data_IF_125974839845
#
_entry.id   IF_125974839845
#
_cell.length_a   1.000
_cell.length_b   1.000
_cell.length_c   1.000
_cell.angle_alpha   90.00
_cell.angle_beta   90.00
_cell.angle_gamma   90.00
#
_symmetry.space_group_name_H-M   'P 1'
#
loop_
_entity.id
_entity.type
_entity.pdbx_description
1 polymer ?
#
# COMPACT_ATOMS: atom_id res chain seq x y z
N UNK A 1 -21.32 13.13 16.87
CA UNK A 1 -22.14 14.21 16.87
C UNK A 1 -22.71 14.62 15.82
N UNK A 2 -24.48 14.65 16.34
CA UNK A 2 -24.88 15.06 15.28
C UNK A 2 -24.93 16.63 14.61
N UNK A 3 -25.21 16.59 13.33
CA UNK A 3 -24.75 17.59 12.77
C UNK A 3 -25.51 18.83 13.41
N UNK A 4 -26.75 18.96 13.53
CA UNK A 4 -27.25 19.81 14.91
C UNK A 4 -25.99 20.66 15.31
N UNK A 5 -25.27 20.02 16.11
CA UNK A 5 -24.93 20.53 17.10
C UNK A 5 -23.64 21.73 16.33
N UNK A 6 -23.34 21.27 15.00
CA UNK A 6 -22.40 22.33 14.44
C UNK A 6 -23.42 23.70 13.92
N UNK A 7 -24.44 23.17 13.18
CA UNK A 7 -25.38 24.13 12.94
C UNK A 7 -25.74 25.38 14.09
N UNK A 8 -25.90 24.82 15.17
CA UNK A 8 -25.89 25.52 16.74
C UNK A 8 -25.24 26.59 16.79
N UNK A 9 -23.91 26.25 16.69
CA UNK A 9 -22.48 27.46 16.85
C UNK A 9 -22.54 28.02 15.87
N UNK A 10 -23.15 28.22 14.30
CA UNK A 10 -23.13 28.67 13.01
C UNK A 10 -24.44 29.54 12.85
N UNK A 11 -25.29 29.31 13.63
CA UNK A 11 -26.50 30.09 13.06
C UNK A 11 -26.74 31.31 13.54
N UNK A 12 -26.94 32.15 12.80
CA UNK A 12 -27.79 33.47 13.12
C UNK A 12 -27.03 34.96 12.11
N UNK A 13 -25.71 35.07 12.28
CA UNK A 13 -24.74 36.40 11.29
C UNK A 13 -24.33 36.24 10.27
N UNK A 14 -24.22 35.06 9.62
CA UNK A 14 -23.35 34.84 8.85
C UNK A 14 -21.73 34.97 9.69
N UNK A 15 -20.69 34.47 9.38
CA UNK A 15 -19.57 34.46 9.55
C UNK A 15 -18.46 35.08 8.72
N UNK A 16 -17.58 36.44 9.16
CA UNK A 16 -17.28 37.31 8.63
C UNK A 16 -15.38 36.71 8.48
N UNK A 17 -15.47 35.60 8.99
CA UNK A 17 -13.52 35.19 9.45
C UNK A 17 -13.76 33.97 9.81
N UNK A 18 -12.72 33.24 9.82
CA UNK A 18 -12.48 31.91 9.47
C UNK A 18 -13.02 31.12 10.92
N UNK A 19 -13.72 30.04 11.25
CA UNK A 19 -14.21 29.03 12.15
C UNK A 19 -13.46 28.05 12.06
N UNK A 20 -12.52 27.82 13.46
CA UNK A 20 -12.06 26.47 13.81
C UNK A 20 -12.68 26.36 15.24
N UNK A 21 -13.75 24.61 14.77
CA UNK A 21 -13.75 23.85 15.35
C UNK A 21 -13.09 22.77 16.04
N UNK A 22 -12.82 22.87 17.21
CA UNK A 22 -12.24 21.47 17.93
C UNK A 22 -12.69 21.08 19.00
N UNK A 23 -12.96 19.37 18.45
CA UNK A 23 -14.44 18.58 19.35
C UNK A 23 -13.07 17.39 19.87
N UNK A 24 -13.14 17.12 21.05
CA UNK A 24 -13.04 15.59 21.47
C UNK A 24 -13.79 14.90 22.63
N UNK A 25 -14.35 13.36 22.22
CA UNK A 25 -15.17 12.70 22.90
C UNK A 25 -13.95 11.51 23.25
N UNK A 26 -14.02 10.94 24.69
CA UNK A 26 -13.78 10.31 25.51
C UNK A 26 -14.69 8.69 24.65
N UNK A 27 -13.40 8.13 24.59
CA UNK A 27 -14.34 6.63 23.74
C UNK A 27 -13.47 5.45 24.87
N UNK A 28 -14.38 4.78 24.51
CA UNK A 28 -13.68 3.35 25.41
C UNK A 28 -12.34 3.21 24.42
N UNK A 29 -11.06 2.54 25.14
CA UNK A 29 -9.93 2.13 24.66
C UNK A 29 -10.13 1.10 23.32
N UNK A 30 -9.28 1.54 22.26
CA UNK A 30 -8.85 0.14 21.49
C UNK A 30 -8.19 -0.73 22.10
N UNK A 31 -8.77 -1.86 22.08
CA UNK A 31 -7.62 -3.12 22.13
C UNK A 31 -6.24 -3.04 21.26
N UNK A 32 -5.50 -3.92 21.57
CA UNK A 32 -4.37 -4.14 21.05
C UNK A 32 -4.49 -4.87 19.59
N UNK A 33 -4.00 -5.01 19.02
CA UNK A 33 -3.83 -6.45 17.62
C UNK A 33 -2.94 -6.97 18.10
N UNK A 34 -3.14 -8.55 17.67
CA UNK A 34 -2.82 -9.08 18.33
C UNK A 34 -2.74 -10.22 17.20
N UNK A 35 -2.24 -10.80 16.15
CA UNK A 35 -2.02 -11.89 15.26
C UNK A 35 -0.95 -13.15 15.58
N UNK A 36 -1.73 -14.26 14.97
CA UNK A 36 -0.45 -15.07 15.48
C UNK A 36 -0.96 -16.44 14.26
N UNK A 37 -0.06 -16.30 13.49
CA UNK A 37 -0.40 -17.53 12.13
C UNK A 37 1.51 -18.40 12.14
N UNK A 38 0.92 -19.30 11.42
CA UNK A 38 2.45 -20.22 10.58
C UNK A 38 2.70 -19.64 9.26
N UNK A 39 3.79 -19.39 8.91
CA UNK A 39 4.66 -18.72 7.48
C UNK A 39 3.68 -19.96 6.44
N UNK A 40 3.34 -18.99 5.77
CA UNK A 40 2.72 -19.68 4.38
C UNK A 40 2.15 -17.83 3.60
N UNK A 41 1.99 -18.22 2.34
CA UNK A 41 1.85 -16.80 1.61
C UNK A 41 0.18 -16.10 1.53
N UNK A 42 -0.74 -16.90 2.09
CA UNK A 42 -1.96 -16.33 2.44
C UNK A 42 -1.58 -15.52 3.63
N UNK A 43 -0.90 -15.93 4.69
CA UNK A 43 -1.09 -14.97 5.69
C UNK A 43 -0.70 -13.87 5.80
N UNK A 44 0.40 -13.17 4.53
CA UNK A 44 0.80 -12.12 4.08
C UNK A 44 -0.50 -11.11 4.13
N UNK A 45 -1.32 -11.69 3.47
CA UNK A 45 -2.22 -10.79 3.00
C UNK A 45 -3.56 -10.41 4.41
N UNK A 46 -3.33 -11.92 4.65
CA UNK A 46 -4.82 -11.83 6.19
C UNK A 46 -3.85 -10.68 6.94
N UNK A 47 -2.88 -10.71 7.46
CA UNK A 47 -2.19 -10.12 8.12
C UNK A 47 -2.56 -8.37 8.01
N UNK A 48 -2.19 -7.77 6.83
CA UNK A 48 -2.45 -6.62 6.14
C UNK A 48 -3.82 -6.35 6.10
N UNK A 49 -4.69 -6.85 5.81
CA UNK A 49 -6.08 -6.64 5.84
C UNK A 49 -6.58 -6.15 7.29
N UNK A 50 -6.06 -7.40 8.23
CA UNK A 50 -6.52 -7.21 9.61
C UNK A 50 -5.97 -6.06 10.66
N UNK A 51 -4.62 -5.22 10.25
CA UNK A 51 -4.30 -4.37 10.44
C UNK A 51 -5.05 -3.31 9.91
N UNK A 52 -5.37 -3.23 8.49
CA UNK A 52 -5.70 -2.20 8.11
C UNK A 52 -7.44 -1.65 8.75
N UNK A 53 -8.10 -3.41 9.00
CA UNK A 53 -8.99 -3.13 9.66
C UNK A 53 -9.55 -2.34 11.55
N UNK A 54 -8.02 -3.00 11.52
CA UNK A 54 -7.97 -2.35 13.23
C UNK A 54 -7.37 -1.02 13.35
N UNK A 55 -6.81 -0.34 12.42
CA UNK A 55 -6.30 1.07 12.21
C UNK A 55 -8.13 1.67 11.83
N UNK A 56 -8.82 1.56 10.78
CA UNK A 56 -9.95 2.28 10.60
C UNK A 56 -10.84 2.65 11.71
N UNK A 57 -10.55 1.29 13.05
CA UNK A 57 -11.17 1.49 14.25
C UNK A 57 -10.75 2.76 14.81
N UNK A 58 -9.53 2.85 14.76
CA UNK A 58 -9.02 4.56 15.21
C UNK A 58 -9.18 5.88 14.34
N UNK A 59 -9.87 5.38 13.44
CA UNK A 59 -10.06 6.18 12.45
C UNK A 59 -8.82 6.84 11.87
N UNK A 60 -7.69 6.57 11.51
CA UNK A 60 -6.84 6.76 11.19
C UNK A 60 -6.71 7.38 9.35
N UNK A 61 -6.15 8.53 9.23
CA UNK A 61 -6.12 8.28 7.80
C UNK A 61 -5.97 7.61 6.86
N UNK A 62 -6.41 7.87 5.84
CA UNK A 62 -6.41 6.18 4.50
C UNK A 62 -4.87 6.11 3.72
N UNK A 63 -4.18 7.45 4.05
CA UNK A 63 -2.38 7.32 3.59
C UNK A 63 -1.90 6.47 4.86
N UNK A 64 -2.01 6.77 6.13
CA UNK A 64 -1.33 6.51 7.26
C UNK A 64 -1.76 4.47 7.47
N UNK A 65 -3.00 4.24 6.66
CA UNK A 65 -3.25 3.09 6.81
C UNK A 65 -2.61 2.60 5.64
N UNK A 66 -3.06 2.90 4.47
CA UNK A 66 -1.64 2.19 3.41
C UNK A 66 -0.36 1.85 3.79
N UNK A 67 0.60 3.10 4.28
CA UNK A 67 1.69 3.14 4.82
C UNK A 67 1.88 2.24 5.73
N UNK A 68 0.85 1.96 6.65
CA UNK A 68 1.04 0.70 7.85
C UNK A 68 0.77 -0.18 7.15
N UNK A 69 0.26 -0.68 6.25
CA UNK A 69 -0.26 -2.22 5.73
C UNK A 69 0.66 -2.43 4.63
N UNK A 70 1.16 -1.08 3.73
CA UNK A 70 2.48 -1.29 3.18
C UNK A 70 3.73 -2.15 4.13
N UNK A 71 4.26 -1.38 5.14
CA UNK A 71 5.37 -2.10 5.82
C UNK A 71 5.12 -3.53 6.55
N UNK A 72 4.02 -3.33 6.96
CA UNK A 72 3.97 -4.95 7.51
C UNK A 72 3.38 -6.18 6.86
N UNK A 73 2.88 -5.28 5.38
CA UNK A 73 2.76 -6.74 4.51
C UNK A 73 4.57 -7.02 4.02
N UNK A 74 5.44 -6.36 4.07
CA UNK A 74 6.80 -6.38 3.57
C UNK A 74 7.62 -7.12 4.38
N UNK A 75 7.34 -6.87 6.03
CA UNK A 75 7.47 -7.23 7.11
C UNK A 75 7.16 -8.60 7.70
N UNK A 76 6.32 -9.12 6.93
CA UNK A 76 5.48 -10.65 7.17
C UNK A 76 5.76 -11.23 5.43
N UNK A 77 6.23 -10.80 4.67
CA UNK A 77 6.23 -11.27 3.57
C UNK A 77 8.60 -12.04 3.74
N UNK A 78 9.30 -10.90 4.36
CA UNK A 78 9.89 -11.18 4.69
C UNK A 78 10.27 -12.37 5.51
N UNK A 79 9.19 -12.21 6.76
CA UNK A 79 9.22 -13.34 7.68
C UNK A 79 9.32 -14.69 7.09
N UNK A 80 8.29 -15.03 5.90
CA UNK A 80 7.47 -15.75 5.60
C UNK A 80 8.86 -16.09 4.39
N UNK A 81 9.47 -15.21 4.16
CA UNK A 81 9.95 -15.75 2.55
C UNK A 81 11.59 -16.09 3.43
N UNK A 82 11.83 -16.08 4.02
CA UNK A 82 13.88 -15.90 4.56
C UNK A 82 14.07 -15.93 6.21
N UNK A 83 12.47 -16.57 7.21
CA UNK A 83 13.22 -16.77 8.52
C UNK A 83 13.12 -18.49 8.40
N UNK A 84 12.46 -19.59 7.59
CA UNK A 84 11.98 -20.70 7.61
C UNK A 84 12.97 -21.47 6.56
N UNK A 85 13.21 -21.03 5.38
CA UNK A 85 14.41 -21.55 4.42
C UNK A 85 12.84 -22.18 3.77
N UNK A 86 13.20 -23.55 2.33
CA UNK A 86 12.14 -23.89 1.48
C UNK A 86 10.88 -24.45 1.82
N UNK A 87 11.13 -25.05 3.23
CA UNK A 87 10.07 -25.93 3.65
C UNK A 87 9.52 -25.71 4.64
N UNK A 88 10.05 -24.46 5.32
CA UNK A 88 9.50 -23.78 6.62
C UNK A 88 8.35 -23.30 7.08
N UNK A 89 7.52 -23.89 7.93
CA UNK A 89 6.38 -23.36 8.16
C UNK A 89 6.34 -23.01 9.82
N UNK A 90 6.88 -21.74 10.22
CA UNK A 90 7.15 -20.87 11.43
C UNK A 90 6.01 -20.17 11.83
N UNK A 91 6.38 -20.07 13.39
CA UNK A 91 5.18 -19.40 13.65
C UNK A 91 5.44 -17.44 13.71
N UNK A 92 4.72 -16.97 13.22
CA UNK A 92 4.47 -15.49 12.64
C UNK A 92 3.71 -14.70 13.43
N UNK A 93 4.18 -13.79 14.05
CA UNK A 93 3.29 -13.21 14.99
C UNK A 93 3.09 -11.39 14.78
N UNK A 94 2.37 -10.41 14.51
CA UNK A 94 2.09 -9.21 14.36
C UNK A 94 1.75 -9.17 15.57
N UNK A 95 2.02 -7.74 16.28
CA UNK A 95 1.63 -7.04 17.34
C UNK A 95 1.48 -5.54 17.00
N UNK A 96 0.32 -4.74 17.42
CA UNK A 96 0.08 -3.37 16.95
C UNK A 96 -0.85 -3.01 18.18
N UNK A 97 -0.18 -1.86 18.76
CA UNK A 97 -0.68 -0.83 19.36
C UNK A 97 -0.25 0.90 19.38
N UNK A 98 -1.35 1.34 19.66
CA UNK A 98 -1.58 2.94 19.42
C UNK A 98 -1.62 3.61 20.93
N UNK A 99 0.02 4.31 20.91
CA UNK A 99 0.29 5.12 22.02
C UNK A 99 -0.74 6.04 22.56
N UNK A 100 -0.78 6.63 23.96
CA UNK A 100 -1.53 7.64 24.27
C UNK A 100 -1.60 9.11 23.62
N UNK A 101 -0.12 9.00 22.48
CA UNK A 101 0.57 10.17 22.26
C UNK A 101 0.01 10.31 20.11
N UNK A 102 -0.89 8.98 19.62
CA UNK A 102 -1.29 8.57 18.54
C UNK A 102 0.19 8.17 17.51
N UNK A 103 0.84 7.59 18.23
CA UNK A 103 1.90 6.72 17.99
C UNK A 103 1.51 5.33 17.04
N UNK A 104 1.38 4.90 16.51
CA UNK A 104 1.10 3.07 16.25
C UNK A 104 2.84 2.83 16.35
N UNK A 105 2.74 1.66 16.79
CA UNK A 105 3.67 0.79 17.11
C UNK A 105 3.79 -0.41 16.36
N UNK A 106 4.19 -0.72 15.77
CA UNK A 106 4.21 -2.35 15.05
C UNK A 106 5.31 -3.43 15.61
N UNK A 107 4.95 -4.59 16.05
CA UNK A 107 6.59 -5.35 16.25
C UNK A 107 5.74 -6.54 15.34
N UNK A 108 6.84 -7.20 14.22
CA UNK A 108 6.73 -8.37 13.70
C UNK A 108 7.31 -9.32 13.80
N UNK A 109 7.43 -10.53 14.46
CA UNK A 109 8.39 -11.38 14.83
C UNK A 109 8.12 -12.82 14.48
N UNK A 110 9.36 -13.46 14.07
CA UNK A 110 9.62 -14.78 13.49
C UNK A 110 10.14 -15.63 14.59
N UNK A 111 10.49 -17.16 14.17
CA UNK A 111 11.13 -17.91 15.45
C UNK A 111 12.53 -17.78 14.31
N UNK A 112 12.20 -18.18 12.67
CA UNK A 112 13.46 -18.72 12.34
C UNK A 112 14.64 -17.76 12.02
N UNK A 113 15.70 -18.52 11.17
CA UNK A 113 16.86 -17.83 10.81
C UNK A 113 17.06 -17.21 9.80
N UNK A 114 17.02 -15.45 9.70
CA UNK A 114 17.20 -14.33 9.04
C UNK A 114 18.13 -15.16 7.78
N UNK A 115 17.90 -15.06 6.88
CA UNK A 115 18.90 -15.68 5.28
C UNK A 115 19.03 -14.49 4.54
N UNK A 116 19.79 -13.29 4.79
CA UNK A 116 20.03 -12.15 3.70
C UNK A 116 19.57 -12.85 2.17
N UNK A 117 18.67 -11.91 1.45
CA UNK A 117 18.62 -12.36 0.16
C UNK A 117 19.93 -11.79 -0.23
N UNK A 118 20.09 -13.00 -1.51
CA UNK A 118 21.62 -13.13 -2.08
C UNK A 118 21.46 -11.79 -3.32
N UNK A 119 22.40 -11.03 -3.82
CA UNK A 119 22.72 -10.10 -4.06
C UNK A 119 21.93 -10.02 -5.88
N UNK A 120 21.17 -8.47 -5.85
CA UNK A 120 20.50 -8.44 -7.31
C UNK A 120 19.95 -6.92 -6.95
N UNK A 121 20.03 -6.03 -8.32
CA UNK A 121 19.44 -5.02 -8.50
C UNK A 121 18.26 -4.22 -7.77
N UNK A 122 17.38 -5.54 -7.86
CA UNK A 122 15.56 -5.06 -7.07
C UNK A 122 15.53 -5.52 -5.76
N UNK A 123 16.43 -6.07 -5.38
CA UNK A 123 16.57 -6.82 -4.14
C UNK A 123 17.10 -5.90 -2.75
N UNK A 124 15.91 -6.01 -1.81
CA UNK A 124 16.67 -5.37 -0.64
C UNK A 124 15.20 -3.51 -0.61
N UNK A 125 14.54 -3.89 -1.73
CA UNK A 125 13.75 -2.44 -1.30
C UNK A 125 12.54 -2.94 0.03
N UNK A 126 12.33 -3.95 0.27
CA UNK A 126 11.79 -3.94 0.92
C UNK A 126 11.51 -3.64 2.50
N UNK A 127 12.80 -3.86 2.87
CA UNK A 127 13.23 -3.30 4.05
C UNK A 127 13.66 -1.78 3.88
N UNK A 128 14.19 -1.16 2.78
CA UNK A 128 13.83 0.59 2.53
C UNK A 128 13.30 1.42 2.71
N UNK A 129 12.04 0.94 2.03
CA UNK A 129 10.52 1.11 1.70
C UNK A 129 10.23 1.03 2.71
N UNK A 130 10.15 0.27 3.92
CA UNK A 130 9.76 -0.14 5.11
C UNK A 130 10.30 1.29 5.97
N UNK A 131 11.77 1.27 5.77
CA UNK A 131 12.62 2.53 6.77
C UNK A 131 11.95 4.00 6.22
N UNK A 132 11.46 3.97 5.40
CA UNK A 132 11.36 5.04 4.02
C UNK A 132 9.37 5.81 4.70
N UNK A 133 8.82 4.51 4.82
CA UNK A 133 7.38 5.15 4.73
C UNK A 133 7.03 5.02 6.40
N UNK A 134 7.77 4.85 7.16
CA UNK A 134 8.04 4.21 8.82
C UNK A 134 8.57 5.78 9.22
N UNK A 135 8.65 6.45 10.15
CA UNK A 135 9.32 7.46 11.43
C UNK A 135 9.99 6.87 11.79
N UNK A 136 10.33 5.70 12.62
CA UNK A 136 11.12 4.92 12.89
C UNK A 136 10.88 3.08 12.64
N UNK A 137 12.09 2.64 12.08
CA UNK A 137 12.12 1.15 11.78
C UNK A 137 13.82 0.66 12.54
N UNK A 138 13.08 -0.46 13.72
CA UNK A 138 14.22 -1.22 14.00
C UNK A 138 14.18 -2.28 13.09
N UNK A 139 15.39 -3.24 13.77
CA UNK A 139 15.38 -4.85 12.86
C UNK A 139 16.37 -5.42 13.92
N UNK A 140 15.83 -6.16 14.71
CA UNK A 140 16.63 -7.31 15.53
C UNK A 140 16.80 -8.53 15.05
N UNK A 141 17.68 -8.81 14.84
CA UNK A 141 17.79 -10.46 14.63
C UNK A 141 19.16 -11.06 15.59
N UNK A 142 18.32 -12.11 16.39
CA UNK A 142 18.81 -12.84 16.97
C UNK A 142 18.99 -14.46 16.91
N UNK A 143 19.50 -15.89 17.82
CA UNK A 143 19.66 -16.90 17.17
C UNK A 143 18.28 -17.46 17.77
N UNK A 144 17.14 -17.08 18.13
CA UNK A 144 16.02 -17.59 18.66
C UNK A 144 14.84 -16.72 17.46
N UNK A 145 15.39 -15.76 16.44
CA UNK A 145 14.32 -15.22 15.90
C UNK A 145 14.11 -13.70 14.98
N UNK A 146 13.76 -13.06 14.18
CA UNK A 146 14.03 -11.72 14.17
C UNK A 146 12.40 -11.27 14.59
N UNK A 147 12.92 -10.18 15.03
CA UNK A 147 12.12 -9.11 15.19
C UNK A 147 12.53 -7.29 14.54
N UNK A 148 11.15 -7.09 13.85
CA UNK A 148 10.73 -6.12 13.07
C UNK A 148 10.13 -5.14 13.98
N UNK A 149 10.48 -3.88 14.57
CA UNK A 149 9.40 -3.08 14.69
C UNK A 149 9.13 -1.73 13.73
N UNK A 150 8.05 -0.70 13.77
CA UNK A 150 8.09 0.21 13.17
C UNK A 150 7.16 1.26 13.57
N UNK A 151 7.41 2.26 13.91
CA UNK A 151 6.43 3.65 14.32
C UNK A 151 6.10 4.91 13.37
N UNK A 152 4.85 4.97 13.75
CA UNK A 152 4.23 5.72 12.27
C UNK A 152 3.07 6.44 13.89
N UNK A 153 3.44 8.12 13.63
CA UNK A 153 2.26 8.78 14.14
C UNK A 153 1.16 8.75 12.89
N UNK A 154 0.44 8.34 13.47
CA UNK A 154 -1.36 8.41 12.90
C UNK A 154 -1.66 10.07 13.03
N UNK A 155 -2.43 10.00 12.32
CA UNK A 155 -2.95 10.96 11.61
C UNK A 155 -5.10 11.21 11.57
N UNK A 156 -5.34 11.96 11.29
CA UNK A 156 -6.58 12.16 10.78
C UNK A 156 -7.16 13.37 10.16
N UNK A 157 -7.48 13.15 8.96
CA UNK A 157 -7.98 14.33 7.88
C UNK A 157 -8.77 14.86 8.92
N UNK A 158 -8.92 16.10 9.06
CA UNK A 158 -9.52 17.02 9.78
C UNK A 158 -10.32 17.38 8.27
N UNK A 159 -12.10 17.66 8.80
CA UNK A 159 -12.96 17.52 7.63
C UNK A 159 -13.07 19.33 7.75
N UNK A 160 -13.13 19.91 6.31
CA UNK A 160 -12.90 20.74 5.45
C UNK A 160 -13.81 21.21 5.02
N UNK A 161 -15.40 21.59 5.94
CA UNK A 161 -16.22 22.32 5.62
C UNK A 161 -16.12 23.58 4.42
N UNK A 162 -16.05 23.47 3.61
CA UNK A 162 -16.06 23.94 2.34
C UNK A 162 -17.76 24.28 2.11
N UNK A 163 -18.23 25.34 2.08
CA UNK A 163 -19.81 25.62 1.31
C UNK A 163 -20.37 25.13 0.44
N UNK A 164 -19.43 24.64 -0.40
CA UNK A 164 -19.90 23.56 -1.34
C UNK A 164 -19.82 21.95 -1.37
N UNK A 165 -20.46 20.82 -0.86
CA UNK A 165 -20.85 19.78 -0.73
C UNK A 165 -20.07 19.04 -2.16
N UNK A 166 -18.83 18.60 -2.12
CA UNK A 166 -19.07 17.46 -3.42
C UNK A 166 -17.72 16.29 -2.46
N UNK A 167 -18.28 15.18 -2.20
CA UNK A 167 -17.50 13.89 -2.32
C UNK A 167 -17.07 13.68 -1.16
N UNK A 168 -17.80 13.23 -0.17
CA UNK A 168 -17.83 12.16 0.79
C UNK A 168 -17.22 10.94 -0.51
N UNK A 169 -15.86 10.30 -0.48
CA UNK A 169 -15.65 9.41 -1.24
C UNK A 169 -16.74 8.18 -0.57
N UNK A 170 -17.14 7.54 -2.40
CA UNK A 170 -17.98 6.07 -1.68
C UNK A 170 -17.18 5.23 -1.20
N UNK A 171 -17.92 4.86 -0.12
CA UNK A 171 -17.16 3.64 0.02
C UNK A 171 -16.74 2.50 -0.22
N UNK A 172 -15.53 2.42 -1.14
CA UNK A 172 -15.85 0.85 -1.82
C UNK A 172 -15.67 -0.14 -0.31
N UNK A 173 -16.83 -0.95 -0.03
CA UNK A 173 -16.89 -1.96 0.63
C UNK A 173 -16.71 -2.69 0.13
N UNK A 174 -15.77 -3.41 1.23
CA UNK A 174 -15.47 -4.98 1.32
C UNK A 174 -16.09 -5.73 1.11
N UNK A 175 -15.88 -6.37 -0.09
CA UNK A 175 -16.76 -7.58 -0.88
C UNK A 175 -15.73 -8.95 -0.88
N UNK A 176 -15.81 -9.88 -0.99
CA UNK A 176 -14.57 -11.05 -0.61
C UNK A 176 -13.74 -10.99 -1.60
N UNK A 177 -13.10 -11.68 -1.69
CA UNK A 177 -11.45 -11.58 -2.70
C UNK A 177 -11.39 -10.52 -3.34
N UNK A 178 -10.50 -9.61 -2.57
CA UNK A 178 -9.81 -8.71 -3.84
C UNK A 178 -9.24 -9.50 -4.93
N UNK A 179 -9.30 -9.50 -6.31
CA UNK A 179 -9.14 -10.69 -7.20
C UNK A 179 -7.81 -9.90 -7.78
N UNK A 180 -6.58 -10.07 -8.17
CA UNK A 180 -5.39 -9.93 -9.02
C UNK A 180 -6.04 -10.46 -10.50
N UNK A 181 -6.64 -9.41 -11.15
CA UNK A 181 -7.05 -9.40 -12.31
C UNK A 181 -5.63 -8.52 -13.37
N UNK A 182 -5.67 -9.41 -14.60
CA UNK A 182 -5.07 -8.32 -15.58
C UNK A 182 -5.59 -8.20 -16.87
N UNK A 183 -6.29 -6.79 -17.11
CA UNK A 183 -7.07 -6.56 -17.73
C UNK A 183 -6.44 -5.54 -19.35
N UNK A 184 -7.04 -6.37 -20.90
CA UNK A 184 -6.71 -5.97 -21.87
C UNK A 184 -7.51 -4.33 -22.27
N UNK A 185 -6.26 -3.66 -21.96
CA UNK A 185 -6.40 -2.03 -22.59
C UNK A 185 -6.32 -1.46 -23.93
N UNK A 186 -5.94 -2.56 -24.57
CA UNK A 186 -5.26 -2.50 -25.86
C UNK A 186 -5.76 -1.92 -26.78
N UNK A 187 -5.97 -1.21 -27.65
CA UNK A 187 -6.88 -0.44 -29.24
C UNK A 187 -5.95 0.45 -29.54
N UNK A 188 -6.43 0.30 -31.08
CA UNK A 188 -5.93 0.74 -32.26
C UNK A 188 -4.14 0.59 -32.68
N UNK A 189 -3.54 0.94 -32.03
CA UNK A 189 -1.94 1.04 -32.40
C UNK A 189 -0.93 1.12 -30.94
N UNK A 190 -1.90 0.49 -29.68
CA UNK A 190 -1.06 0.64 -28.50
C UNK A 190 -1.54 0.20 -27.65
N UNK A 191 -0.18 -0.96 -26.98
CA UNK A 191 -0.33 -2.13 -25.80
C UNK A 191 -0.48 -1.48 -24.30
N UNK A 192 -1.57 -1.87 -23.74
CA UNK A 192 -2.07 -1.17 -22.72
C UNK A 192 -2.73 -2.48 -22.12
N UNK A 193 -2.30 -2.78 -20.18
CA UNK A 193 -3.05 -3.24 -19.82
C UNK A 193 -3.67 -2.53 -18.47
N UNK A 194 -4.26 -2.98 -17.91
CA UNK A 194 -4.83 -2.71 -16.91
C UNK A 194 -4.80 -3.75 -15.59
N UNK A 195 -4.15 -3.26 -14.27
CA UNK A 195 -4.23 -3.90 -13.32
C UNK A 195 -4.45 -3.87 -11.79
N UNK A 196 -5.43 -4.97 -11.94
CA UNK A 196 -6.57 -4.84 -10.48
C UNK A 196 -5.99 -5.43 -9.44
N UNK A 197 -6.63 -5.22 -8.25
CA UNK A 197 -6.11 -6.15 -6.45
C UNK A 197 -4.65 -6.09 -6.64
N UNK A 198 -4.10 -6.64 -5.60
CA UNK A 198 -2.52 -6.79 -4.92
C UNK A 198 -1.99 -7.31 -5.50
N UNK A 199 -0.40 -6.57 -6.18
CA UNK A 199 0.57 -6.65 -6.29
C UNK A 199 1.60 -7.12 -5.72
N UNK A 200 1.73 -8.40 -5.11
CA UNK A 200 2.15 -9.15 -4.16
C UNK A 200 3.24 -10.45 -4.59
N UNK A 201 4.04 -10.72 -3.64
CA UNK A 201 4.96 -11.75 -4.11
C UNK A 201 4.52 -12.65 -4.69
N UNK A 202 3.13 -13.12 -4.85
CA UNK A 202 2.68 -13.91 -4.88
C UNK A 202 1.88 -13.95 -6.79
N UNK A 203 1.34 -12.50 -6.98
CA UNK A 203 0.68 -11.81 -8.13
C UNK A 203 2.08 -11.77 -9.27
N UNK A 204 3.23 -10.96 -8.32
CA UNK A 204 3.77 -10.18 -9.11
C UNK A 204 4.74 -10.69 -10.57
N UNK A 205 4.96 -12.49 -10.56
CA UNK A 205 5.54 -13.57 -11.19
C UNK A 205 4.70 -13.96 -12.53
N UNK A 206 3.23 -12.98 -12.64
CA UNK A 206 2.08 -13.15 -13.46
C UNK A 206 2.25 -11.92 -14.30
N UNK A 207 2.02 -10.87 -13.63
CA UNK A 207 2.26 -9.10 -14.22
C UNK A 207 3.66 -9.81 -15.24
N UNK A 208 4.76 -9.68 -14.36
CA UNK A 208 6.29 -9.87 -15.15
C UNK A 208 6.56 -10.63 -16.44
N UNK A 209 5.29 -11.94 -16.28
CA UNK A 209 4.98 -12.87 -17.64
C UNK A 209 4.58 -11.79 -18.54
N UNK A 210 3.20 -11.37 -18.24
CA UNK A 210 2.69 -10.83 -19.27
C UNK A 210 3.22 -9.44 -19.85
N UNK A 211 4.04 -8.57 -18.80
CA UNK A 211 4.46 -7.65 -19.74
C UNK A 211 6.20 -8.16 -20.60
N UNK A 212 6.01 -9.39 -20.22
CA UNK A 212 7.64 -10.06 -20.80
C UNK A 212 6.66 -10.56 -22.56
N UNK A 213 5.76 -11.07 -22.26
CA UNK A 213 4.86 -11.45 -23.76
C UNK A 213 4.73 -10.78 -24.12
N UNK A 214 4.41 -8.87 -23.87
CA UNK A 214 3.74 -8.30 -24.78
C UNK A 214 4.65 -7.52 -25.67
N UNK A 215 5.92 -7.24 -24.53
CA UNK A 215 6.78 -6.76 -25.12
C UNK A 215 7.53 -7.61 -26.41
N UNK A 216 7.70 -8.72 -26.68
CA UNK A 216 8.09 -9.58 -27.53
C UNK A 216 7.21 -9.56 -28.68
N UNK A 217 5.89 -9.54 -28.74
CA UNK A 217 4.89 -9.04 -29.36
C UNK A 217 5.10 -8.08 -30.74
N UNK A 218 6.58 -7.50 -30.77
CA UNK A 218 6.48 -6.20 -31.30
C UNK A 218 6.13 -4.65 -30.70
N UNK A 219 5.38 -5.13 -30.01
CA UNK A 219 4.68 -3.49 -29.40
C UNK A 219 6.21 -2.75 -28.91
N UNK A 220 5.96 -1.56 -29.09
CA UNK A 220 7.38 -0.26 -29.36
C UNK A 220 7.01 0.63 -27.98
N UNK A 221 5.64 0.69 -27.50
CA UNK A 221 5.20 1.18 -26.32
C UNK A 221 3.96 0.32 -25.53
N UNK A 222 4.41 0.24 -24.04
CA UNK A 222 2.78 -0.59 -23.47
C UNK A 222 2.84 0.51 -21.93
N UNK A 223 1.56 0.49 -22.39
CA UNK A 223 0.95 1.01 -20.69
C UNK A 223 0.65 0.16 -19.84
N UNK A 224 0.84 0.40 -18.57
CA UNK A 224 0.31 -0.54 -17.23
C UNK A 224 -0.38 0.50 -16.22
N UNK A 225 -1.77 0.27 -16.40
CA UNK A 225 -2.45 1.45 -15.78
C UNK A 225 -2.62 0.61 -14.35
N UNK A 226 -2.33 1.60 -13.28
CA UNK A 226 -2.31 0.87 -12.16
C UNK A 226 -3.63 1.29 -10.93
N UNK A 227 -4.14 2.26 -11.93
CA UNK A 227 -5.62 2.33 -11.05
C UNK A 227 -6.09 2.00 -9.89
N UNK A 228 -6.27 0.44 -10.31
CA UNK A 228 -7.05 -0.58 -9.65
C UNK A 228 -6.22 -1.36 -8.67
N UNK A 229 -4.66 -1.32 -8.40
CA UNK A 229 -3.96 -1.65 -7.56
C UNK A 229 -4.15 -1.53 -5.93
N UNK A 230 -4.39 -2.32 -5.39
CA UNK A 230 -5.22 -2.15 -3.99
C UNK A 230 -3.71 -2.87 -2.67
N UNK A 231 -2.77 -2.99 -3.08
CA UNK A 231 -1.70 -3.42 -2.51
C UNK A 231 -0.77 -3.31 -3.76
N UNK A 232 0.79 -2.16 -3.27
CA UNK A 232 1.93 -2.78 -4.10
C UNK A 232 3.28 -3.13 -3.50
N UNK A 233 3.55 -4.45 -3.65
CA UNK A 233 4.51 -4.37 -2.58
C UNK A 233 5.98 -4.43 -3.25
N UNK A 234 7.04 -4.84 -2.82
CA UNK A 234 8.12 -4.76 -3.27
C UNK A 234 8.45 -5.83 -4.39
N UNK A 235 7.84 -6.77 -4.43
CA UNK A 235 7.86 -7.83 -5.63
C UNK A 235 7.03 -7.10 -6.65
N UNK A 236 6.18 -6.55 -6.58
CA UNK A 236 5.43 -5.39 -7.43
C UNK A 236 6.38 -4.55 -7.97
N UNK A 237 7.00 -3.63 -7.48
CA UNK A 237 7.82 -2.64 -7.61
C UNK A 237 8.97 -2.96 -8.37
N UNK A 238 9.67 -4.34 -7.98
CA UNK A 238 11.00 -4.59 -8.40
C UNK A 238 10.33 -5.33 -9.97
N UNK A 239 9.36 -5.90 -9.97
CA UNK A 239 9.07 -6.09 -11.86
C UNK A 239 8.73 -4.82 -12.51
N UNK A 240 8.60 -3.79 -12.02
CA UNK A 240 7.62 -2.85 -12.63
C UNK A 240 9.35 -1.75 -13.48
N UNK A 241 10.56 -1.71 -12.17
CA UNK A 241 11.52 -1.25 -12.34
C UNK A 241 12.50 -2.24 -13.48
N UNK A 242 12.19 -3.45 -13.46
CA UNK A 242 12.82 -4.65 -14.26
C UNK A 242 12.55 -4.39 -15.20
N UNK A 243 10.99 -4.76 -15.75
CA UNK A 243 10.65 -4.04 -17.07
C UNK A 243 10.95 -2.95 -17.11
N UNK A 244 11.07 -1.52 -16.73
CA UNK A 244 11.62 -0.65 -17.28
C UNK A 244 12.91 -0.51 -18.09
N UNK A 245 13.70 -1.52 -17.13
CA UNK A 245 15.31 -1.19 -17.45
C UNK A 245 15.35 -2.23 -18.70
N UNK A 246 14.42 -3.43 -18.80
CA UNK A 246 14.39 -4.28 -20.17
C UNK A 246 13.88 -3.41 -21.48
N UNK A 247 13.50 -2.34 -21.18
CA UNK A 247 12.90 -1.28 -22.62
C UNK A 247 14.36 -0.63 -23.50
N UNK A 248 14.98 -1.46 -24.18
CA UNK A 248 15.88 -0.92 -25.16
C UNK A 248 15.65 0.55 -26.12
N UNK A 249 16.13 1.18 -26.61
CA UNK A 249 16.19 1.76 -27.84
C UNK A 249 14.89 1.45 -28.52
N UNK A 250 14.00 2.30 -28.75
CA UNK A 250 12.63 2.21 -29.62
C UNK A 250 11.94 1.67 -28.51
N UNK A 251 11.69 1.01 -27.66
CA UNK A 251 10.73 0.65 -26.71
C UNK A 251 10.27 1.38 -25.72
N UNK A 252 9.46 1.86 -24.77
CA UNK A 252 8.76 2.73 -24.02
C UNK A 252 7.58 2.15 -22.63
N UNK A 253 7.77 2.38 -21.77
CA UNK A 253 6.95 1.88 -20.60
C UNK A 253 6.37 2.97 -19.59
N UNK A 254 5.30 2.96 -19.87
CA UNK A 254 4.48 4.22 -19.23
C UNK A 254 3.07 3.15 -18.17
N UNK A 255 3.98 4.02 -16.71
CA UNK A 255 3.38 3.69 -15.64
C UNK A 255 1.84 4.81 -15.46
N UNK A 256 0.55 4.45 -15.35
CA UNK A 256 -0.34 5.09 -15.11
C UNK A 256 -0.77 4.94 -13.19
N UNK A 257 -0.70 6.35 -12.63
CA UNK A 257 -1.39 5.94 -11.46
C UNK A 257 -1.66 7.18 -10.71
N UNK A 258 -2.93 7.36 -10.69
CA UNK A 258 -4.03 8.33 -10.29
C UNK A 258 -3.19 9.49 -9.11
N UNK A 259 -3.58 10.16 -8.95
CA UNK A 259 -3.28 10.92 -7.70
C UNK A 259 -3.97 10.54 -6.18
N UNK A 260 -3.42 10.28 -5.48
CA UNK A 260 -4.18 9.24 -3.82
C UNK A 260 -4.17 8.06 -4.15
N UNK A 261 -3.80 7.07 -5.15
CA UNK A 261 -4.03 5.86 -5.68
C UNK A 261 -3.08 5.18 -4.97
N UNK A 262 -2.98 4.16 -4.18
CA UNK A 262 -1.88 3.16 -3.74
C UNK A 262 -0.76 3.19 -4.58
N UNK A 263 -0.78 3.06 -5.80
CA UNK A 263 -0.04 3.19 -6.73
C UNK A 263 1.30 4.13 -7.04
N UNK A 264 0.31 5.17 -7.02
CA UNK A 264 0.88 6.72 -6.99
C UNK A 264 1.67 6.81 -5.61
N UNK A 265 0.81 6.95 -4.30
CA UNK A 265 1.78 6.76 -3.60
C UNK A 265 3.38 6.17 -3.28
N UNK A 266 2.76 4.68 -3.69
CA UNK A 266 4.46 4.07 -3.68
C UNK A 266 5.39 4.40 -4.67
N UNK A 267 4.76 4.20 -5.97
CA UNK A 267 6.03 4.72 -7.08
C UNK A 267 6.12 6.30 -6.70
N UNK A 268 5.83 6.96 -6.34
CA UNK A 268 6.26 8.56 -5.73
C UNK A 268 7.57 8.23 -4.71
N UNK A 269 7.46 7.61 -3.82
CA UNK A 269 7.75 7.07 -2.55
C UNK A 269 9.34 6.27 -3.34
N UNK A 270 9.22 5.41 -4.16
CA UNK A 270 10.42 4.92 -4.66
C UNK A 270 10.63 5.41 -6.00
N UNK A 271 10.64 7.04 -6.23
CA UNK A 271 10.41 7.60 -7.52
C UNK A 271 10.77 7.21 -8.65
N UNK A 272 9.44 6.26 -8.80
CA UNK A 272 9.81 5.38 -9.94
C UNK A 272 8.48 6.63 -10.80
N UNK A 273 8.80 7.03 -12.22
CA UNK A 273 8.39 7.86 -12.93
C UNK A 273 6.78 7.47 -13.48
N UNK A 274 5.47 8.06 -13.08
CA UNK A 274 4.56 7.42 -13.65
C UNK A 274 3.30 8.99 -13.67
N UNK A 275 2.51 8.69 -14.56
CA UNK A 275 1.59 9.63 -15.00
C UNK A 275 0.72 9.60 -14.27
N UNK A 276 -0.74 10.67 -13.78
CA UNK A 276 -1.94 10.80 -13.38
C UNK A 276 -3.05 9.98 -14.19
N UNK A 277 -2.74 10.17 -15.44
CA UNK A 277 -3.58 9.41 -16.63
C UNK A 277 -3.05 8.89 -17.78
N UNK A 278 -3.41 8.09 -18.55
CA UNK A 278 -2.93 7.68 -19.42
C UNK A 278 -2.88 8.45 -20.71
N UNK A 279 -1.27 8.33 -21.41
CA UNK A 279 -1.41 9.65 -22.47
C UNK A 279 -1.97 9.18 -23.50
N UNK A 280 -2.90 10.31 -24.53
CA UNK A 280 -3.78 10.35 -25.12
C UNK A 280 -3.40 9.34 -26.36
N UNK A 281 -4.18 8.29 -27.16
CA UNK A 281 -3.66 7.88 -28.37
C UNK A 281 -3.48 8.81 -29.37
N UNK A 282 -2.24 8.34 -30.25
CA UNK A 282 -1.82 8.93 -31.66
C UNK A 282 -3.32 9.48 -32.29
N UNK A 283 -4.32 9.28 -32.00
CA UNK A 283 -5.12 9.41 -32.75
C UNK A 283 -6.76 10.44 -31.89
N UNK A 284 -6.14 10.53 -30.82
CA UNK A 284 -7.30 11.25 -29.64
C UNK A 284 -7.32 12.52 -30.14
N UNK A 285 -6.84 13.41 -31.25
CA UNK A 285 -7.06 15.02 -31.43
C UNK A 285 -7.78 14.75 -32.49
#
# INVERSE_FOLDING_TARGET
>A
MSTEGIELVVRGTGHADDITLLAAQRVAPVPDLVLETRASAEVVDEHRRALGAWLRTWHADEADVVAAQHAVGELVTNAVEHAYGPSGTGPVSVTATVTPRGLLRVEVRDRGRWTPPGGGPARGWGLSMTGELADAFTLDRADDGTTASIELALSRAATLLTGDTQAWGDGRSERDADPFLILDLSGGDGDAIRVDGPLDVVNAPVLDREMIRRSHGGATSLVVDLTGVTHLASAGVSVLILARQRCVDGASLTLVAPPGTVADQILTLVRLPHQPSRPPGPHDT
#
